data_IF_334303739402
#
_entry.id   IF_334303739402
#
_cell.length_a   1.000
_cell.length_b   1.000
_cell.length_c   1.000
_cell.angle_alpha   90.00
_cell.angle_beta   90.00
_cell.angle_gamma   90.00
#
_symmetry.space_group_name_H-M   'P 1'
#
loop_
_entity.id
_entity.type
_entity.pdbx_description
1 polymer ?
#
# COMPACT_ATOMS: atom_id res chain seq x y z
N UNK A 1 -14.98 10.92 11.50
CA UNK A 1 -14.14 11.44 10.63
C UNK A 1 -13.64 12.31 11.50
N UNK A 2 -12.44 12.39 11.73
CA UNK A 2 -11.47 13.50 12.58
C UNK A 2 -10.92 14.46 11.59
N UNK A 3 -11.30 15.73 11.42
CA UNK A 3 -10.58 16.67 10.64
C UNK A 3 -9.57 16.81 11.60
N UNK A 4 -8.11 17.06 11.50
CA UNK A 4 -7.02 17.50 12.26
C UNK A 4 -7.13 18.51 12.25
N UNK A 5 -7.80 19.71 11.89
CA UNK A 5 -7.52 21.27 12.30
C UNK A 5 -8.24 21.37 13.81
N UNK A 6 -7.54 21.66 14.90
CA UNK A 6 -7.93 22.25 15.90
C UNK A 6 -8.69 23.73 15.64
N UNK A 7 -8.01 24.36 14.55
CA UNK A 7 -7.85 25.97 13.96
C UNK A 7 -9.15 26.23 13.67
N UNK A 8 -9.49 25.39 13.49
CA UNK A 8 -10.96 26.25 12.71
C UNK A 8 -12.72 25.50 13.24
N UNK A 9 -12.40 26.26 14.53
CA UNK A 9 -13.69 26.72 15.63
C UNK A 9 -14.31 27.78 14.73
N UNK A 10 -15.66 27.37 13.99
CA UNK A 10 -16.46 28.33 13.65
C UNK A 10 -15.91 29.24 11.71
N UNK A 11 -15.80 28.07 11.20
CA UNK A 11 -16.60 28.47 9.91
C UNK A 11 -17.79 27.14 9.02
N UNK A 12 -18.39 27.70 8.27
CA UNK A 12 -19.12 27.34 7.38
C UNK A 12 -18.88 26.11 6.57
N UNK A 13 -19.35 25.17 5.74
CA UNK A 13 -18.68 24.46 4.97
C UNK A 13 -18.17 25.08 4.01
N UNK A 14 -16.93 24.91 4.16
CA UNK A 14 -15.73 25.69 3.15
C UNK A 14 -15.20 24.59 1.88
N UNK A 15 -15.50 24.68 0.85
CA UNK A 15 -15.48 23.24 -0.52
C UNK A 15 -13.86 23.30 -0.23
N UNK A 16 -13.70 22.08 -0.51
CA UNK A 16 -12.40 21.52 -0.87
C UNK A 16 -11.55 22.58 -1.82
N UNK A 17 -11.70 23.43 -2.76
CA UNK A 17 -10.95 24.25 -3.15
C UNK A 17 -10.70 25.68 -2.77
N UNK A 18 -10.94 25.45 -1.61
CA UNK A 18 -11.03 27.12 -0.72
C UNK A 18 -9.75 26.61 0.65
N UNK A 19 -9.68 25.54 1.13
CA UNK A 19 -9.12 24.59 1.88
C UNK A 19 -7.41 24.54 1.60
N UNK A 20 -7.48 24.97 -0.25
CA UNK A 20 -5.91 24.36 -0.67
C UNK A 20 -6.18 25.34 -1.50
N UNK A 21 -5.48 26.81 -1.36
CA UNK A 21 -4.92 27.89 -2.23
C UNK A 21 -3.64 27.09 -3.22
N UNK A 22 -3.77 27.38 -3.94
CA UNK A 22 -3.05 26.93 -5.11
C UNK A 22 -0.83 27.78 -4.76
N UNK A 23 -0.10 27.05 -4.41
CA UNK A 23 0.53 27.25 -3.98
C UNK A 23 1.46 28.33 -5.13
N UNK A 24 1.97 29.13 -5.23
CA UNK A 24 2.67 30.23 -6.03
C UNK A 24 4.16 29.32 -6.98
N UNK A 25 4.08 28.69 -7.48
CA UNK A 25 5.54 28.25 -8.09
C UNK A 25 6.76 28.82 -8.02
N UNK A 26 6.73 30.57 -7.88
CA UNK A 26 7.74 31.29 -7.84
C UNK A 26 7.97 31.54 -6.44
N UNK A 27 7.33 31.15 -5.41
CA UNK A 27 7.70 31.37 -4.36
C UNK A 27 8.64 30.85 -3.53
N UNK A 28 9.56 29.82 -3.69
CA UNK A 28 9.94 28.61 -2.75
C UNK A 28 11.73 28.44 -3.53
N UNK A 29 11.83 29.53 -3.33
CA UNK A 29 13.68 29.86 -3.40
C UNK A 29 14.55 29.34 -2.67
N UNK A 30 15.29 28.28 -2.57
CA UNK A 30 16.51 28.10 -1.76
C UNK A 30 17.33 29.42 -1.62
N UNK A 31 17.60 29.40 -0.60
CA UNK A 31 18.58 30.38 0.02
C UNK A 31 20.25 30.19 -0.49
N UNK A 32 20.42 31.55 -1.37
CA UNK A 32 21.46 31.71 -1.92
C UNK A 32 23.05 30.79 -1.53
N UNK A 33 22.87 29.61 -1.91
CA UNK A 33 24.87 29.34 -1.43
C UNK A 33 24.68 28.35 -0.33
N UNK A 34 22.87 27.74 -0.45
CA UNK A 34 22.53 26.94 0.66
C UNK A 34 23.59 25.58 0.12
N UNK A 35 24.10 24.47 0.61
CA UNK A 35 24.64 23.45 0.56
C UNK A 35 23.55 22.27 0.05
N UNK A 36 23.80 20.86 -0.78
CA UNK A 36 23.17 19.94 -0.47
C UNK A 36 23.10 18.72 0.36
N UNK A 37 22.39 18.31 0.80
CA UNK A 37 21.92 17.44 1.92
C UNK A 37 23.22 16.22 1.87
N UNK A 38 23.76 16.30 3.02
CA UNK A 38 25.01 14.70 3.06
C UNK A 38 24.62 14.34 3.47
N UNK A 39 25.00 12.66 3.82
CA UNK A 39 23.87 11.53 4.74
C UNK A 39 25.21 11.81 5.06
N UNK A 40 25.25 11.18 6.76
CA UNK A 40 26.08 10.21 7.72
C UNK A 40 25.99 8.53 7.28
N UNK A 41 27.23 8.30 7.63
CA UNK A 41 26.91 6.77 7.63
C UNK A 41 26.18 6.54 8.81
N UNK A 42 24.74 5.31 8.54
CA UNK A 42 24.54 5.15 9.70
C UNK A 42 25.70 4.38 10.68
N UNK A 43 25.25 3.99 12.02
CA UNK A 43 25.81 3.53 12.77
C UNK A 43 26.01 1.82 13.24
N UNK A 44 24.93 1.67 12.79
CA UNK A 44 24.85 -0.47 12.64
C UNK A 44 23.74 -0.78 11.48
N UNK A 45 23.78 -2.00 11.87
CA UNK A 45 22.74 -2.66 11.11
C UNK A 45 21.02 -2.46 11.40
N UNK A 46 20.57 -1.82 12.77
CA UNK A 46 19.38 -1.40 12.85
C UNK A 46 19.25 -0.15 13.08
N UNK A 47 20.17 0.43 12.71
CA UNK A 47 19.94 2.17 12.65
C UNK A 47 19.08 2.97 11.77
N UNK A 48 18.41 3.38 11.60
CA UNK A 48 17.87 3.65 10.32
C UNK A 48 17.25 5.98 11.01
N UNK A 49 16.98 7.00 10.30
CA UNK A 49 16.94 7.89 10.11
C UNK A 49 15.66 8.51 10.22
N UNK A 50 15.07 9.34 11.22
CA UNK A 50 14.04 9.79 11.33
C UNK A 50 14.06 11.59 10.80
N UNK A 51 12.57 11.86 10.69
CA UNK A 51 12.77 13.55 10.35
C UNK A 51 11.89 13.91 10.67
N UNK A 52 12.42 15.23 11.73
CA UNK A 52 11.33 16.22 12.85
C UNK A 52 10.73 17.22 11.73
N UNK A 53 9.93 17.76 11.36
CA UNK A 53 9.35 18.53 10.80
C UNK A 53 9.08 19.95 11.55
N UNK A 54 9.74 21.09 12.01
CA UNK A 54 10.12 22.06 12.48
C UNK A 54 8.98 22.95 11.72
N UNK A 55 8.66 23.59 10.93
CA UNK A 55 7.56 24.45 9.72
C UNK A 55 6.46 24.28 10.29
N UNK A 56 5.69 25.24 10.98
CA UNK A 56 4.89 25.05 11.31
C UNK A 56 3.58 26.10 10.27
N UNK A 57 2.37 25.71 9.95
CA UNK A 57 1.71 26.24 8.63
C UNK A 57 3.12 27.03 7.36
N UNK A 58 1.99 28.00 6.28
CA UNK A 58 2.54 29.01 5.88
C UNK A 58 2.89 28.71 4.24
N UNK A 59 3.86 29.15 3.38
CA UNK A 59 4.21 29.01 2.18
C UNK A 59 5.40 29.20 2.11
N UNK A 60 6.20 28.87 3.07
CA UNK A 60 7.57 28.77 2.90
C UNK A 60 8.54 27.61 2.73
N UNK A 61 9.20 27.45 2.37
CA UNK A 61 10.11 26.57 2.16
C UNK A 61 10.06 25.76 3.40
N UNK A 62 9.85 24.07 3.09
CA UNK A 62 9.94 23.39 4.14
C UNK A 62 10.90 23.11 5.02
N UNK A 63 11.15 23.52 6.69
CA UNK A 63 12.39 23.23 7.39
C UNK A 63 12.00 21.64 8.17
N UNK A 64 12.97 21.19 8.05
CA UNK A 64 12.73 19.60 8.75
C UNK A 64 14.43 19.93 9.57
N UNK A 65 14.49 18.65 10.56
CA UNK A 65 15.64 18.44 11.37
C UNK A 65 16.12 16.57 10.99
N UNK A 66 16.58 16.56 10.51
CA UNK A 66 17.32 14.91 10.63
C UNK A 66 18.08 14.33 11.74
N UNK A 67 17.79 13.46 12.19
CA UNK A 67 18.89 12.57 13.51
C UNK A 67 18.47 10.84 13.24
N UNK A 68 19.32 10.21 13.38
CA UNK A 68 19.36 8.86 13.49
C UNK A 68 18.86 7.89 15.52
N UNK A 69 18.56 7.06 14.81
CA UNK A 69 17.46 6.39 15.67
C UNK A 69 17.92 5.18 15.56
N UNK A 70 17.52 4.26 16.17
CA UNK A 70 17.65 2.66 16.36
C UNK A 70 16.53 1.63 16.74
N UNK A 71 16.02 1.29 15.58
CA UNK A 71 14.81 0.14 16.09
C UNK A 71 14.98 -0.98 16.86
N UNK A 72 16.75 -1.50 17.72
CA UNK A 72 16.80 -1.93 18.54
C UNK A 72 16.24 -1.53 19.86
N UNK A 73 16.89 -0.37 19.88
CA UNK A 73 17.22 0.82 21.03
C UNK A 73 15.46 1.34 21.95
N UNK A 74 15.45 0.50 23.04
CA UNK A 74 14.27 0.73 23.77
C UNK A 74 13.42 2.24 23.97
N UNK A 75 14.25 3.20 23.73
CA UNK A 75 14.09 4.46 23.36
C UNK A 75 13.91 5.47 22.21
N UNK A 76 13.70 4.52 21.49
CA UNK A 76 13.58 4.74 20.28
C UNK A 76 11.83 5.92 19.80
N UNK A 77 12.58 7.03 19.52
CA UNK A 77 11.25 8.20 19.81
C UNK A 77 9.86 7.56 19.37
N UNK A 78 8.66 8.14 19.41
CA UNK A 78 7.62 7.64 18.70
C UNK A 78 7.64 8.69 17.48
N UNK A 79 7.39 7.71 16.24
CA UNK A 79 7.43 8.11 14.79
C UNK A 79 6.08 7.31 13.84
N UNK A 80 5.97 8.71 12.82
CA UNK A 80 4.91 8.00 11.70
C UNK A 80 5.35 7.49 10.82
N UNK A 81 5.33 6.32 9.91
CA UNK A 81 5.73 5.94 9.09
C UNK A 81 4.89 6.20 7.49
N UNK A 82 5.59 6.99 6.62
CA UNK A 82 4.63 7.90 5.27
C UNK A 82 5.03 6.39 4.31
N UNK A 83 3.61 5.99 3.64
CA UNK A 83 3.61 5.06 2.63
C UNK A 83 3.00 5.88 1.40
N UNK A 84 3.50 6.04 0.24
CA UNK A 84 3.06 7.18 -0.98
C UNK A 84 3.83 6.60 -2.29
N UNK A 85 3.31 7.02 -3.38
CA UNK A 85 3.39 6.55 -4.48
C UNK A 85 4.32 8.10 -5.13
N UNK A 86 6.05 7.30 -5.20
CA UNK A 86 7.33 8.59 -5.64
C UNK A 86 6.44 8.87 -6.96
N UNK A 87 5.71 9.17 -7.62
CA UNK A 87 5.63 9.23 -9.14
C UNK A 87 4.37 8.80 -8.97
N UNK A 88 3.44 10.06 -9.00
CA UNK A 88 1.87 10.19 -9.49
C UNK A 88 1.96 10.68 -11.01
N UNK A 89 1.12 9.66 -11.85
CA UNK A 89 1.11 10.06 -13.33
C UNK A 89 0.31 11.13 -13.76
N UNK A 90 -0.50 11.72 -13.03
CA UNK A 90 -1.64 12.80 -12.95
C UNK A 90 -1.08 14.10 -12.15
N UNK A 91 0.75 13.79 -11.66
CA UNK A 91 1.14 15.30 -11.34
C UNK A 91 2.59 15.50 -12.23
N UNK A 92 3.07 16.36 -12.86
CA UNK A 92 4.30 16.58 -13.32
C UNK A 92 5.32 16.19 -12.76
N UNK A 93 6.23 15.39 -13.08
CA UNK A 93 7.59 14.87 -12.80
C UNK A 93 8.61 16.18 -13.00
N UNK A 94 8.49 16.67 -11.80
CA UNK A 94 9.20 17.62 -10.53
C UNK A 94 9.58 18.08 -9.65
N UNK A 95 10.74 18.23 -9.15
CA UNK A 95 11.24 18.31 -7.85
C UNK A 95 11.03 19.25 -6.74
N UNK A 96 10.52 19.29 -5.49
CA UNK A 96 11.03 20.44 -5.01
C UNK A 96 12.16 20.36 -3.27
N UNK A 97 12.10 21.86 -3.43
CA UNK A 97 13.33 21.75 -2.43
C UNK A 97 12.56 21.79 -0.57
N UNK A 98 13.41 21.22 -0.06
CA UNK A 98 13.22 21.22 0.98
C UNK A 98 14.38 21.20 2.28
N UNK A 99 14.46 21.86 3.27
CA UNK A 99 15.34 22.31 4.12
C UNK A 99 15.47 20.99 5.14
N UNK A 100 16.34 20.54 4.90
CA UNK A 100 16.81 19.37 6.36
C UNK A 100 18.06 19.94 6.96
N UNK A 101 18.58 20.14 8.09
CA UNK A 101 19.57 20.62 8.91
C UNK A 101 20.40 21.86 8.23
N UNK A 102 19.56 22.94 7.85
CA UNK A 102 19.44 23.93 6.88
C UNK A 102 20.93 23.84 5.46
N UNK A 103 20.27 21.91 5.28
CA UNK A 103 20.46 21.83 3.96
C UNK A 103 19.73 21.53 3.09
N UNK A 104 20.09 21.77 1.39
CA UNK A 104 18.65 21.23 0.41
C UNK A 104 18.72 19.87 -0.07
N UNK A 105 17.85 19.53 0.08
CA UNK A 105 17.04 17.88 -0.60
C UNK A 105 15.99 18.45 -1.63
N UNK A 106 15.99 17.72 -2.79
CA UNK A 106 14.88 17.72 -4.10
C UNK A 106 13.93 16.47 -3.53
N UNK A 107 12.80 16.45 -3.42
CA UNK A 107 11.69 15.42 -3.52
C UNK A 107 11.01 15.76 -4.29
N UNK A 108 9.91 14.24 -4.59
CA UNK A 108 8.69 14.33 -5.82
C UNK A 108 7.80 15.50 -5.49
N UNK A 109 7.07 16.07 -6.35
CA UNK A 109 6.33 16.93 -6.06
C UNK A 109 4.70 16.12 -5.05
N UNK A 110 4.68 15.09 -5.32
CA UNK A 110 3.96 14.15 -4.38
C UNK A 110 4.03 14.06 -2.89
N UNK A 111 5.27 13.45 -2.65
CA UNK A 111 6.34 14.17 -1.20
C UNK A 111 5.73 15.59 -1.00
N UNK A 112 6.03 16.60 -2.18
CA UNK A 112 6.16 17.66 -1.18
C UNK A 112 4.72 17.95 -0.82
N UNK A 113 3.92 17.83 -1.83
CA UNK A 113 2.16 18.34 -1.25
C UNK A 113 2.03 17.19 0.01
N UNK A 114 1.99 16.17 -0.19
CA UNK A 114 1.91 15.91 1.17
C UNK A 114 3.15 16.24 2.38
N UNK A 115 3.83 16.79 2.42
CA UNK A 115 4.30 17.21 3.74
C UNK A 115 3.91 18.72 3.76
N UNK A 116 3.70 19.43 2.55
CA UNK A 116 2.53 20.42 3.19
C UNK A 116 1.96 20.61 3.24
N UNK A 117 0.98 19.56 2.87
CA UNK A 117 -0.78 19.14 3.75
C UNK A 117 -0.36 18.81 5.15
N UNK A 118 0.77 17.92 5.56
CA UNK A 118 0.78 17.52 6.88
C UNK A 118 1.27 18.52 8.01
N UNK A 119 2.31 19.74 7.37
CA UNK A 119 2.57 20.23 8.40
C UNK A 119 1.37 21.27 9.04
N UNK A 120 0.11 21.26 8.68
CA UNK A 120 -1.20 22.07 8.72
C UNK A 120 -1.62 20.98 9.90
N UNK A 121 -1.41 20.02 9.88
CA UNK A 121 -1.72 19.21 10.87
C UNK A 121 -1.58 19.48 12.29
N UNK A 122 -2.18 19.01 13.72
CA UNK A 122 -1.49 19.05 14.71
C UNK A 122 -1.01 17.72 15.17
N UNK A 123 -0.60 16.81 13.95
CA UNK A 123 -0.20 15.68 14.43
C UNK A 123 1.21 15.23 14.66
N UNK A 124 1.99 14.26 14.94
CA UNK A 124 3.12 13.95 15.52
C UNK A 124 3.93 14.21 14.72
N UNK A 125 5.50 14.97 14.79
CA UNK A 125 5.90 15.78 13.98
C UNK A 125 7.51 15.05 13.45
N UNK A 126 7.38 13.98 14.07
CA UNK A 126 8.28 13.06 13.69
C UNK A 126 7.93 11.59 12.55
N UNK A 127 8.58 11.85 11.52
CA UNK A 127 8.27 11.15 10.35
C UNK A 127 9.17 10.39 10.07
N UNK A 128 9.19 8.86 9.47
CA UNK A 128 9.89 8.11 8.42
C UNK A 128 9.18 8.65 7.24
N UNK A 129 10.24 8.43 6.16
CA UNK A 129 9.88 8.58 4.42
C UNK A 129 10.99 8.23 3.88
N UNK A 130 11.11 7.03 2.97
CA UNK A 130 11.68 6.16 2.66
C UNK A 130 12.66 7.57 1.61
N UNK A 131 12.19 8.04 0.98
CA UNK A 131 12.75 8.90 -0.18
C UNK A 131 13.83 10.00 0.70
N UNK A 132 13.70 10.35 1.98
CA UNK A 132 14.27 11.06 2.55
C UNK A 132 15.51 10.17 3.84
N UNK A 133 14.77 9.50 4.56
CA UNK A 133 15.55 9.22 5.68
C UNK A 133 16.49 7.84 4.92
N UNK A 134 16.26 7.53 4.24
CA UNK A 134 17.44 6.53 3.04
C UNK A 134 18.61 6.90 2.70
N UNK A 135 19.74 6.93 2.18
CA UNK A 135 20.33 7.52 1.61
C UNK A 135 19.84 6.74 0.15
N UNK A 136 19.43 7.16 -1.12
CA UNK A 136 18.94 6.27 -2.19
C UNK A 136 20.32 6.35 -3.30
N UNK A 137 21.59 7.00 -2.71
CA UNK A 137 22.62 7.49 -3.33
C UNK A 137 23.20 6.01 -3.28
N UNK A 138 23.44 5.88 -2.15
CA UNK A 138 24.00 4.66 -1.23
C UNK A 138 23.37 3.34 -1.49
N UNK A 139 23.76 2.09 -2.41
CA UNK A 139 23.06 0.85 -2.67
C UNK A 139 23.25 0.25 -1.44
N UNK A 140 24.23 -0.16 -0.45
CA UNK A 140 24.67 -1.22 0.64
C UNK A 140 23.53 -0.59 1.61
N UNK A 141 23.56 0.53 2.10
CA UNK A 141 22.20 1.45 3.00
C UNK A 141 20.95 0.76 2.44
N UNK A 142 20.77 1.14 1.09
CA UNK A 142 19.24 0.72 0.65
C UNK A 142 19.04 -0.60 0.76
N UNK A 143 19.24 -1.66 0.44
CA UNK A 143 19.38 -2.82 0.47
C UNK A 143 19.03 -3.24 2.00
N UNK A 144 19.83 -2.90 2.90
CA UNK A 144 19.90 -2.69 4.67
C UNK A 144 18.61 -2.48 5.28
N UNK A 145 18.17 -0.98 4.49
CA UNK A 145 16.74 -0.26 5.10
C UNK A 145 15.80 -0.69 4.42
N UNK A 146 15.49 -1.86 3.45
CA UNK A 146 14.78 -2.32 2.85
C UNK A 146 14.68 -3.54 3.80
N UNK A 147 15.49 -4.35 3.82
CA UNK A 147 15.65 -5.77 4.96
C UNK A 147 15.23 -5.01 6.48
N UNK A 148 14.73 -3.50 7.04
CA UNK A 148 14.19 -2.99 7.69
C UNK A 148 13.19 -2.58 7.27
N UNK A 149 12.66 -2.36 6.64
CA UNK A 149 11.48 -2.01 6.37
C UNK A 149 9.84 -2.18 7.16
N UNK A 150 9.55 -3.44 7.01
CA UNK A 150 8.99 -4.54 7.61
C UNK A 150 8.87 -3.87 9.57
N UNK A 151 10.02 -3.98 10.11
CA UNK A 151 9.66 -3.69 11.28
C UNK A 151 9.79 -1.88 11.33
N UNK A 152 10.17 -0.94 10.61
CA UNK A 152 10.40 0.62 10.72
C UNK A 152 8.26 0.64 10.72
N UNK A 153 7.20 0.28 9.29
CA UNK A 153 6.29 0.19 9.66
C UNK A 153 5.63 -0.43 10.88
N UNK A 154 5.80 -1.35 11.29
CA UNK A 154 5.43 -2.66 12.65
C UNK A 154 5.43 -1.47 14.17
N UNK A 155 6.71 -1.00 13.85
CA UNK A 155 7.31 -0.17 15.40
C UNK A 155 6.47 0.87 15.24
N UNK A 156 6.57 2.04 14.23
CA UNK A 156 5.89 3.00 14.19
C UNK A 156 4.47 3.54 15.03
N UNK A 157 3.89 4.58 15.35
CA UNK A 157 2.86 4.44 16.20
C UNK A 157 1.51 5.00 15.20
N UNK A 158 1.69 5.36 13.95
CA UNK A 158 1.09 5.54 13.01
C UNK A 158 1.54 5.25 12.06
N UNK A 159 0.83 4.42 10.64
CA UNK A 159 1.40 4.14 9.36
C UNK A 159 0.83 5.30 8.26
N UNK A 160 0.78 6.12 8.18
CA UNK A 160 0.16 7.26 6.70
C UNK A 160 0.49 6.79 5.61
N UNK A 161 -0.96 6.65 4.91
CA UNK A 161 -1.20 5.99 3.51
C UNK A 161 -1.49 7.12 2.84
N UNK A 162 -0.47 8.25 2.16
CA UNK A 162 -1.16 9.07 0.99
C UNK A 162 -1.47 8.47 0.02
N UNK A 163 -2.72 8.99 -0.31
CA UNK A 163 -3.31 8.80 -1.80
C UNK A 163 -3.59 10.25 -2.10
N UNK A 164 -2.94 11.41 -2.12
CA UNK A 164 -3.53 12.35 -2.79
C UNK A 164 -4.09 13.57 -2.71
N UNK A 165 -4.39 14.59 -2.92
CA UNK A 165 -5.83 15.45 -2.41
C UNK A 165 -6.32 15.21 -3.22
N UNK A 166 -7.92 15.73 -2.27
CA UNK A 166 -9.36 15.51 -2.64
C UNK A 166 -9.86 16.43 -3.68
N UNK A 167 -10.38 15.36 -4.67
CA UNK A 167 -11.40 15.21 -5.77
C UNK A 167 -12.55 15.55 -5.81
N UNK A 168 -13.29 15.69 -6.34
CA UNK A 168 -14.75 15.89 -6.50
C UNK A 168 -15.73 14.88 -6.29
N UNK A 169 -14.82 13.42 -6.28
CA UNK A 169 -15.23 12.02 -5.34
C UNK A 169 -14.65 11.88 -4.15
N UNK A 170 -14.13 12.84 -3.68
CA UNK A 170 -13.88 12.80 -2.16
C UNK A 170 -14.77 12.58 -1.26
N UNK A 171 -15.82 13.80 -0.95
CA UNK A 171 -16.97 13.86 -0.12
C UNK A 171 -17.67 12.93 -0.19
N UNK A 172 -18.33 12.36 -1.64
CA UNK A 172 -19.02 11.64 -1.56
C UNK A 172 -18.45 10.17 -0.96
N UNK A 173 -17.14 10.04 -1.59
CA UNK A 173 -16.71 8.57 -0.70
C UNK A 173 -16.53 9.02 0.80
N UNK A 174 -15.83 9.74 1.62
CA UNK A 174 -16.03 9.82 2.96
C UNK A 174 -17.44 9.09 3.50
N UNK A 175 -18.85 10.11 2.78
CA UNK A 175 -19.86 9.74 3.64
C UNK A 175 -20.42 8.22 3.42
N UNK A 176 -20.00 7.40 2.41
CA UNK A 176 -19.88 6.12 2.39
C UNK A 176 -19.17 4.98 2.80
N UNK A 177 -18.12 5.85 3.04
CA UNK A 177 -17.41 5.13 3.84
C UNK A 177 -17.65 4.78 5.39
N UNK A 178 -17.81 6.30 5.69
CA UNK A 178 -18.59 5.98 7.16
C UNK A 178 -19.68 5.23 7.59
N UNK A 179 -20.82 5.01 6.42
CA UNK A 179 -21.75 4.40 6.42
C UNK A 179 -21.54 3.11 6.23
N UNK A 180 -21.20 2.40 5.45
CA UNK A 180 -19.98 1.18 5.93
C UNK A 180 -19.31 0.80 6.95
N UNK A 181 -18.79 1.90 7.82
CA UNK A 181 -17.91 1.82 8.83
C UNK A 181 -19.21 1.33 9.88
N UNK A 182 -20.11 2.15 10.22
CA UNK A 182 -21.17 2.20 11.05
C UNK A 182 -22.23 0.73 11.09
N UNK A 183 -22.29 0.41 9.54
CA UNK A 183 -22.84 -1.10 9.67
C UNK A 183 -22.21 -1.98 10.02
N UNK A 184 -20.40 -2.10 9.98
CA UNK A 184 -19.79 -3.33 9.88
C UNK A 184 -19.99 -3.36 11.64
N UNK A 185 -19.33 -2.45 12.76
CA UNK A 185 -19.65 -2.24 13.87
C UNK A 185 -21.04 -2.94 14.54
N UNK A 186 -22.31 -2.67 13.86
CA UNK A 186 -23.80 -2.81 14.20
C UNK A 186 -23.89 -4.20 14.07
N UNK A 187 -22.87 -4.81 12.94
CA UNK A 187 -22.96 -6.50 13.03
C UNK A 187 -22.11 -7.22 13.88
N UNK A 188 -21.40 -6.06 14.50
CA UNK A 188 -19.90 -7.08 14.85
C UNK A 188 -20.51 -7.25 16.50
N UNK A 189 -21.48 -6.04 17.12
CA UNK A 189 -22.16 -5.68 18.32
C UNK A 189 -23.60 -6.89 18.37
N UNK A 190 -24.42 -6.84 17.59
CA UNK A 190 -25.48 -7.18 17.41
C UNK A 190 -25.56 -9.07 17.46
N UNK A 191 -24.27 -9.40 17.24
CA UNK A 191 -24.21 -11.13 17.01
C UNK A 191 -25.73 -11.35 15.66
N UNK A 192 -26.48 -10.84 15.32
CA UNK A 192 -26.95 -11.47 14.03
C UNK A 192 -26.35 -11.53 12.98
N UNK A 193 -26.89 -12.34 12.01
CA UNK A 193 -25.83 -12.79 10.71
C UNK A 193 -25.89 -11.93 10.00
N UNK A 194 -24.78 -12.31 9.18
CA UNK A 194 -24.42 -10.78 8.37
C UNK A 194 -25.78 -10.91 6.85
N UNK A 195 -25.90 -9.64 6.47
CA UNK A 195 -27.01 -10.03 5.66
C UNK A 195 -26.57 -10.52 4.19
N UNK A 196 -27.68 -11.44 4.02
CA UNK A 196 -27.60 -12.20 2.65
C UNK A 196 -27.00 -11.11 1.56
N UNK A 197 -26.90 -11.46 0.34
CA UNK A 197 -26.85 -10.96 -1.24
C UNK A 197 -27.55 -10.02 -1.75
N UNK A 198 -29.07 -11.00 -1.66
CA UNK A 198 -30.52 -10.19 -1.49
C UNK A 198 -30.54 -9.02 -0.24
N UNK A 199 -30.50 -8.56 0.43
CA UNK A 199 -30.53 -7.85 1.41
C UNK A 199 -29.71 -6.77 1.29
N UNK A 200 -28.24 -7.19 0.91
CA UNK A 200 -27.46 -5.94 0.66
C UNK A 200 -27.62 -4.66 -1.29
N UNK A 201 -28.42 -5.81 -1.72
CA UNK A 201 -29.10 -5.24 -2.64
C UNK A 201 -30.70 -4.46 -2.80
N UNK A 202 -31.21 -4.38 -1.83
CA UNK A 202 -32.05 -3.83 -1.31
C UNK A 202 -32.55 -2.54 -1.12
N UNK A 203 -33.23 -2.08 -1.87
CA UNK A 203 -32.70 -0.23 -1.75
C UNK A 203 -33.62 0.15 -0.48
N UNK A 204 -34.29 -0.41 0.21
CA UNK A 204 -35.08 0.03 1.62
C UNK A 204 -33.82 -0.33 2.80
N UNK A 205 -32.89 -1.36 2.35
CA UNK A 205 -32.36 -1.73 2.86
C UNK A 205 -31.11 -0.66 3.39
N UNK A 206 -30.73 -0.32 1.77
CA UNK A 206 -29.19 0.64 1.64
C UNK A 206 -29.93 1.98 2.00
N UNK A 207 -31.20 2.65 1.43
CA UNK A 207 -32.00 3.62 2.31
C UNK A 207 -31.55 3.87 4.35
N UNK A 208 -31.65 2.45 4.72
CA UNK A 208 -31.85 2.52 6.15
C UNK A 208 -30.42 2.78 6.59
N UNK A 209 -29.96 1.98 5.99
CA UNK A 209 -28.05 2.04 6.64
C UNK A 209 -27.08 3.34 5.81
N UNK A 210 -27.75 4.39 5.03
CA UNK A 210 -27.24 5.55 4.89
C UNK A 210 -26.01 5.01 3.65
N UNK A 211 -26.78 4.24 3.20
CA UNK A 211 -25.91 4.20 1.49
C UNK A 211 -26.65 4.80 0.03
N UNK A 212 -25.98 5.12 -0.67
CA UNK A 212 -26.42 5.59 -1.64
C UNK A 212 -27.65 4.20 -2.93
N UNK A 213 -28.63 4.21 -2.94
CA UNK A 213 -29.28 3.16 -3.85
C UNK A 213 -28.61 3.03 -5.00
N UNK A 214 -28.52 2.05 -5.13
CA UNK A 214 -28.02 1.60 -6.61
C UNK A 214 -29.02 1.47 -7.62
N UNK A 215 -28.93 2.06 -8.98
CA UNK A 215 -27.70 2.48 -9.66
C UNK A 215 -27.16 4.20 -8.83
N UNK A 216 -26.34 4.81 -8.54
CA UNK A 216 -25.65 5.79 -8.01
C UNK A 216 -24.67 6.81 -8.20
N UNK A 217 -24.45 7.18 -8.97
CA UNK A 217 -22.87 7.69 -9.35
C UNK A 217 -22.08 7.89 -8.58
N UNK A 218 -22.43 8.08 -6.86
CA UNK A 218 -21.56 8.20 -5.61
C UNK A 218 -20.66 6.18 -5.91
N UNK A 219 -21.49 5.17 -6.19
CA UNK A 219 -20.67 3.69 -6.47
C UNK A 219 -19.09 4.18 -7.51
N UNK A 220 -19.72 5.46 -8.41
CA UNK A 220 -18.41 5.30 -9.39
C UNK A 220 -17.11 6.31 -8.65
N UNK A 221 -17.40 7.31 -7.84
CA UNK A 221 -16.74 8.11 -7.26
C UNK A 221 -15.99 6.67 -5.85
N UNK A 222 -16.24 6.35 -5.41
CA UNK A 222 -15.72 5.36 -4.97
C UNK A 222 -14.90 4.24 -5.42
N UNK A 223 -15.10 3.48 -6.69
CA UNK A 223 -14.59 2.58 -7.84
C UNK A 223 -13.10 3.79 -8.34
N UNK A 224 -13.15 4.77 -8.32
CA UNK A 224 -12.22 5.89 -8.75
C UNK A 224 -11.28 5.87 -7.63
N UNK A 225 -12.16 6.51 -6.24
CA UNK A 225 -11.01 6.52 -5.58
C UNK A 225 -10.47 5.48 -5.13
N UNK A 226 -10.72 3.97 -5.11
CA UNK A 226 -10.15 3.14 -5.20
C UNK A 226 -8.77 2.81 -6.23
N UNK A 227 -9.04 3.25 -7.37
CA UNK A 227 -8.35 3.13 -8.25
C UNK A 227 -6.90 3.93 -8.22
N UNK A 228 -6.96 4.69 -7.23
CA UNK A 228 -6.03 5.52 -6.80
C UNK A 228 -4.19 4.89 -6.66
N UNK A 229 -3.35 5.46 -7.48
CA UNK A 229 -1.97 4.50 -7.98
C UNK A 229 -1.51 4.13 -6.27
N UNK A 230 -1.72 4.90 -5.43
CA UNK A 230 -1.17 4.34 -4.18
C UNK A 230 -1.66 2.89 -3.74
N UNK A 231 -2.89 2.54 -3.99
CA UNK A 231 -3.46 1.16 -3.65
C UNK A 231 -2.59 0.64 -4.37
N UNK A 232 -2.00 0.65 -5.54
CA UNK A 232 -1.75 -0.13 -6.64
C UNK A 232 -0.61 -0.40 -6.82
N UNK A 233 0.23 -0.12 -5.82
CA UNK A 233 2.28 -0.57 -5.48
C UNK A 233 2.43 -1.80 -5.10
N UNK A 234 3.15 -2.82 -5.31
CA UNK A 234 3.69 -3.55 -4.31
C UNK A 234 4.09 -3.57 -3.42
N UNK A 235 5.03 -2.36 -2.97
CA UNK A 235 5.47 -2.34 -1.44
C UNK A 235 4.12 -1.88 -0.31
N UNK A 236 2.93 -0.95 -0.66
CA UNK A 236 2.21 -1.18 -0.45
C UNK A 236 1.57 -2.51 0.55
N UNK A 237 1.96 -3.24 0.24
CA UNK A 237 1.13 -4.96 0.72
C UNK A 237 1.93 -5.16 2.30
N UNK A 238 3.31 -5.08 2.20
CA UNK A 238 4.11 -5.36 3.42
C UNK A 238 3.65 -3.83 4.41
N UNK A 239 3.75 -2.73 3.82
CA UNK A 239 3.29 -1.78 4.78
C UNK A 239 1.42 -2.06 5.54
N UNK A 240 1.25 -1.96 4.47
CA UNK A 240 -0.56 -2.40 5.55
C UNK A 240 -0.22 -3.50 5.76
N UNK A 241 0.26 -4.55 5.50
CA UNK A 241 0.06 -5.60 6.09
C UNK A 241 0.24 -5.72 8.08
N UNK A 242 2.21 -4.70 8.21
CA UNK A 242 2.34 -5.17 9.36
C UNK A 242 2.52 -3.89 10.08
N UNK A 243 1.46 -2.97 9.69
CA UNK A 243 0.82 -1.90 10.22
C UNK A 243 0.41 -2.04 11.27
N UNK A 244 0.43 -1.93 12.66
CA UNK A 244 -0.23 -1.60 13.88
C UNK A 244 -1.84 -0.39 13.95
N UNK A 245 -1.39 0.50 13.15
CA UNK A 245 -2.18 1.45 13.04
C UNK A 245 -2.37 2.49 11.63
N UNK A 246 -2.77 1.46 10.81
CA UNK A 246 -2.98 2.19 9.15
C UNK A 246 -3.82 3.18 9.42
N UNK A 247 -3.76 4.59 8.24
CA UNK A 247 -4.38 5.48 8.15
C UNK A 247 -4.11 6.11 7.00
N UNK A 248 -5.37 6.27 6.15
CA UNK A 248 -4.74 6.76 4.42
C UNK A 248 -5.38 8.29 5.04
N UNK A 249 -4.95 8.87 4.44
CA UNK A 249 -4.54 10.76 4.45
C UNK A 249 -4.56 10.93 3.17
N UNK A 250 -5.57 11.96 3.21
CA UNK A 250 -6.40 12.97 1.62
C UNK A 250 -6.53 14.12 1.71
N UNK A 251 -5.71 15.38 1.41
CA UNK A 251 -5.48 16.38 1.17
C UNK A 251 -5.16 16.35 3.33
N UNK A 252 -6.11 17.13 3.91
CA UNK A 252 -6.17 16.75 5.36
C UNK A 252 -7.42 15.90 6.33
N UNK A 253 -8.30 14.59 4.99
CA UNK A 253 -8.71 13.99 5.76
C UNK A 253 -7.79 12.86 6.01
N UNK A 254 -8.16 12.25 7.04
CA UNK A 254 -8.12 11.20 7.86
C UNK A 254 -8.71 9.87 8.03
N UNK A 255 -8.22 8.83 7.45
CA UNK A 255 -9.19 7.63 7.88
C UNK A 255 -8.97 6.53 8.44
N UNK A 256 -9.11 5.51 9.40
CA UNK A 256 -8.68 4.41 9.32
C UNK A 256 -8.05 3.55 8.02
N UNK A 257 -7.53 2.98 7.73
CA UNK A 257 -7.47 2.07 6.44
C UNK A 257 -8.26 0.73 6.35
N UNK A 258 -8.88 0.39 7.73
CA UNK A 258 -9.85 -1.05 7.77
C UNK A 258 -11.27 -0.35 7.01
N UNK A 259 -11.85 0.79 7.28
CA UNK A 259 -12.59 1.20 5.89
C UNK A 259 -12.66 1.28 4.68
N UNK A 260 -11.83 0.75 4.24
CA UNK A 260 -11.49 0.59 2.38
C UNK A 260 -11.62 -1.00 2.80
N UNK A 261 -11.34 -2.03 3.85
CA UNK A 261 -11.54 -2.84 3.92
C UNK A 261 -12.84 -3.53 3.83
N UNK A 262 -13.62 -2.99 4.80
CA UNK A 262 -15.16 -3.06 4.75
C UNK A 262 -16.11 -3.08 3.44
N UNK A 263 -15.24 -1.56 2.76
CA UNK A 263 -15.73 -1.41 1.49
C UNK A 263 -15.40 -2.27 0.22
N UNK A 264 -14.25 -3.20 0.28
CA UNK A 264 -14.28 -3.93 -0.52
C UNK A 264 -14.90 -5.35 -0.06
N UNK A 265 -14.91 -5.43 0.74
CA UNK A 265 -15.71 -6.55 1.50
C UNK A 265 -17.37 -6.51 0.68
N UNK A 266 -18.08 -5.39 1.33
CA UNK A 266 -19.27 -5.11 0.67
C UNK A 266 -19.44 -5.19 -0.58
N UNK A 267 -18.73 -5.13 -1.82
CA UNK A 267 -18.44 -4.66 -3.00
C UNK A 267 -18.43 -6.19 -3.51
N UNK A 268 -17.65 -7.19 -2.68
CA UNK A 268 -17.67 -8.51 -3.12
C UNK A 268 -19.07 -9.37 -2.51
N UNK A 269 -19.67 -9.12 -1.36
CA UNK A 269 -20.77 -9.65 -0.77
C UNK A 269 -21.79 -9.25 -1.71
N UNK A 270 -22.26 -8.41 -1.78
CA UNK A 270 -23.09 -7.87 -3.24
C UNK A 270 -22.84 -8.09 -4.69
N UNK A 271 -21.70 -8.52 -4.47
CA UNK A 271 -21.76 -9.41 -6.67
C UNK A 271 -21.58 -7.52 -7.18
N UNK A 272 -21.03 -6.83 -6.61
CA UNK A 272 -21.47 -5.32 -7.10
C UNK A 272 -19.70 -4.98 -8.19
N UNK A 273 -19.00 -5.70 -7.32
CA UNK A 273 -17.59 -5.53 -8.53
C UNK A 273 -18.17 -5.70 -9.84
N UNK A 274 -18.37 -6.65 -10.21
CA UNK A 274 -18.22 -7.40 -11.84
C UNK A 274 -19.35 -5.15 -12.28
N UNK A 275 -20.45 -5.53 -11.85
CA UNK A 275 -21.58 -4.45 -12.14
C UNK A 275 -21.01 -3.08 -12.42
N UNK A 276 -20.27 -2.25 -11.45
CA UNK A 276 -19.52 -0.98 -11.24
C UNK A 276 -18.30 -1.18 -12.41
N UNK A 277 -17.64 -2.65 -12.53
CA UNK A 277 -16.72 -2.59 -13.09
C UNK A 277 -17.53 -2.12 -14.92
N UNK A 278 -17.71 -2.93 -15.41
CA UNK A 278 -18.55 -3.13 -16.70
C UNK A 278 -19.31 -1.36 -16.91
N UNK A 279 -19.85 -0.90 -15.68
CA UNK A 279 -20.77 0.11 -15.82
C UNK A 279 -19.23 1.46 -15.90
N UNK A 280 -18.47 1.60 -14.66
CA UNK A 280 -17.82 2.60 -14.85
C UNK A 280 -16.13 2.69 -15.38
N UNK A 281 -16.39 1.69 -16.11
CA UNK A 281 -14.68 0.72 -16.68
C UNK A 281 -13.32 1.31 -16.08
N UNK A 282 -13.81 0.91 -14.67
CA UNK A 282 -12.77 0.95 -13.46
C UNK A 282 -11.94 -0.69 -13.11
N UNK A 283 -11.00 -1.14 -13.89
CA UNK A 283 -11.05 -2.58 -13.72
C UNK A 283 -9.48 -2.84 -12.50
N UNK A 284 -9.61 -4.07 -12.07
CA UNK A 284 -9.24 -4.74 -11.15
C UNK A 284 -9.15 -3.54 -9.68
N UNK A 285 -9.54 -2.34 -9.40
CA UNK A 285 -8.96 -1.44 -8.41
C UNK A 285 -9.54 -2.43 -7.26
N UNK A 286 -10.71 -2.85 -6.74
CA UNK A 286 -11.40 -3.48 -6.10
C UNK A 286 -10.81 -4.92 -5.71
N UNK A 287 -10.04 -5.38 -6.52
CA UNK A 287 -9.01 -6.37 -6.57
C UNK A 287 -7.71 -5.94 -5.75
N UNK A 288 -7.25 -5.14 -5.87
CA UNK A 288 -5.99 -4.54 -5.16
C UNK A 288 -6.67 -4.31 -3.62
N UNK A 289 -7.46 -3.97 -3.31
CA UNK A 289 -7.73 -4.02 -1.81
C UNK A 289 -8.27 -5.33 -1.17
N UNK A 290 -8.95 -6.19 -1.91
CA UNK A 290 -9.22 -7.07 -1.90
C UNK A 290 -7.67 -8.47 -1.49
N UNK A 291 -6.81 -7.84 -2.18
CA UNK A 291 -5.18 -8.48 -1.78
C UNK A 291 -4.73 -8.05 -1.04
N UNK A 292 -4.35 -6.76 -0.59
CA UNK A 292 -4.13 -6.10 0.52
C UNK A 292 -4.64 -6.78 1.72
N UNK A 293 -5.81 -6.75 1.45
CA UNK A 293 -6.96 -6.58 2.80
C UNK A 293 -6.80 -8.08 3.30
N UNK A 294 -6.55 -9.45 2.29
CA UNK A 294 -6.19 -10.52 2.45
C UNK A 294 -5.02 -10.92 2.79
N UNK A 295 -3.83 -10.11 2.77
CA UNK A 295 -2.50 -10.30 3.25
C UNK A 295 -2.35 -9.86 4.26
N UNK A 296 -2.92 -8.64 4.86
CA UNK A 296 -3.26 -8.03 6.18
C UNK A 296 -4.02 -8.86 7.53
N UNK A 297 -5.06 -9.43 6.93
CA UNK A 297 -5.69 -10.34 7.76
C UNK A 297 -4.83 -11.60 7.76
N UNK A 298 -3.85 -12.61 7.10
CA UNK A 298 -3.28 -13.64 7.83
C UNK A 298 -2.26 -12.84 8.30
N UNK A 299 -1.60 -12.42 8.23
CA UNK A 299 -0.36 -11.67 8.84
C UNK A 299 -1.12 -10.81 10.06
N UNK A 300 -2.23 -10.63 10.52
CA UNK A 300 -2.45 -10.22 11.84
C UNK A 300 -2.66 -11.20 12.74
N UNK A 301 -3.47 -12.77 11.66
CA UNK A 301 -4.04 -13.55 12.53
C UNK A 301 -3.03 -14.53 12.90
N UNK A 302 -1.38 -14.34 12.46
CA UNK A 302 -0.37 -14.71 12.69
C UNK A 302 0.05 -16.08 11.37
N UNK A 303 -0.85 -16.19 10.60
CA UNK A 303 -1.30 -17.15 9.23
C UNK A 303 -0.03 -17.35 8.66
N UNK A 304 0.40 -18.58 8.32
CA UNK A 304 2.07 -18.33 7.67
C UNK A 304 1.57 -18.31 5.89
N UNK A 305 1.94 -17.16 5.53
CA UNK A 305 2.06 -16.75 3.79
C UNK A 305 3.38 -17.52 3.19
N UNK A 306 3.08 -18.33 2.66
CA UNK A 306 4.55 -18.50 1.91
C UNK A 306 4.73 -17.48 0.76
N UNK A 307 5.71 -17.66 0.40
CA UNK A 307 6.03 -16.30 -0.56
C UNK A 307 5.53 -16.88 -2.03
N UNK A 308 5.63 -18.26 -2.72
CA UNK A 308 4.54 -18.32 -3.94
C UNK A 308 3.00 -17.95 -4.00
N UNK A 309 2.72 -18.00 -3.09
CA UNK A 309 1.22 -17.65 -2.27
C UNK A 309 1.10 -15.98 -2.04
N UNK A 310 2.00 -15.82 -1.76
CA UNK A 310 2.07 -13.59 -1.98
C UNK A 310 2.12 -13.64 -3.20
N UNK A 311 3.29 -13.96 -4.08
CA UNK A 311 3.46 -13.84 -5.45
C UNK A 311 2.39 -13.89 -6.59
N UNK A 312 1.61 -15.15 -6.00
CA UNK A 312 0.56 -15.23 -6.79
C UNK A 312 -0.69 -14.41 -6.49
N UNK A 313 -1.18 -14.28 -5.25
CA UNK A 313 -2.22 -13.40 -5.02
C UNK A 313 -2.15 -11.97 -5.28
N UNK A 314 -1.24 -11.40 -4.87
CA UNK A 314 -0.83 -9.57 -5.17
C UNK A 314 0.56 -9.78 -6.81
N UNK A 315 0.58 -10.76 -7.82
CA UNK A 315 0.73 -10.60 -8.92
C UNK A 315 0.36 -9.12 -9.65
N UNK A 316 -0.67 -8.89 -9.61
CA UNK A 316 -1.32 -7.50 -10.29
C UNK A 316 -0.99 -6.50 -9.65
N UNK A 317 -0.59 -6.51 -8.66
CA UNK A 317 0.44 -5.10 -8.12
C UNK A 317 1.04 -4.51 -8.99
N UNK A 318 1.55 -3.22 -9.22
CA UNK A 318 2.23 -2.53 -10.00
C UNK A 318 3.61 -2.38 -9.16
N UNK A 319 4.61 -2.23 -10.16
CA UNK A 319 6.53 -2.04 -9.53
C UNK A 319 7.01 -1.40 -10.25
N UNK A 320 7.73 -0.12 -10.51
CA UNK A 320 8.65 0.37 -11.04
C UNK A 320 9.54 -0.07 -11.84
N UNK A 321 9.96 -0.38 -10.85
CA UNK A 321 11.33 -1.67 -11.06
C UNK A 321 10.88 -3.44 -10.67
N UNK A 322 10.91 -3.62 -11.82
CA UNK A 322 10.54 -4.96 -11.90
C UNK A 322 10.53 -5.62 -10.30
N UNK A 323 12.03 -5.61 -10.16
CA UNK A 323 12.44 -6.67 -8.50
C UNK A 323 11.72 -6.45 -7.63
N UNK A 324 11.38 -5.34 -7.50
CA UNK A 324 10.44 -4.89 -6.28
C UNK A 324 9.40 -5.55 -6.21
N UNK A 325 8.32 -6.21 -7.47
CA UNK A 325 7.84 -7.63 -7.05
C UNK A 325 7.70 -8.36 -6.00
N UNK A 326 9.15 -9.02 -5.99
CA UNK A 326 9.80 -9.85 -5.15
C UNK A 326 10.03 -9.07 -3.93
N UNK A 327 11.36 -7.68 -3.89
CA UNK A 327 11.74 -7.57 -2.73
C UNK A 327 10.34 -6.77 -1.74
N UNK A 328 9.10 -6.56 -1.93
CA UNK A 328 7.97 -6.16 -1.24
C UNK A 328 7.34 -7.29 -0.63
N UNK A 329 7.48 -8.19 -0.94
CA UNK A 329 6.77 -9.59 -0.29
C UNK A 329 8.02 -10.24 0.57
N UNK A 330 9.02 -10.10 0.36
CA UNK A 330 10.36 -11.10 1.31
C UNK A 330 9.67 -11.08 2.51
N UNK A 331 10.10 -9.81 3.69
CA UNK A 331 10.32 -9.94 4.78
C UNK A 331 8.53 -9.96 5.14
N UNK A 332 7.47 -10.39 4.41
CA UNK A 332 6.27 -10.44 4.94
C UNK A 332 5.99 -11.97 4.44
N UNK A 333 6.70 -13.18 3.80
CA UNK A 333 6.94 -14.37 3.90
C UNK A 333 7.71 -14.70 4.80
N UNK A 334 8.58 -14.39 5.07
CA UNK A 334 9.06 -14.56 6.86
C UNK A 334 8.79 -14.78 8.01
N UNK A 335 7.57 -14.05 8.01
CA UNK A 335 6.91 -14.00 9.97
C UNK A 335 7.44 -15.28 10.70
N UNK A 336 7.86 -16.12 10.44
CA UNK A 336 8.10 -17.16 11.34
C UNK A 336 9.66 -17.75 11.18
N UNK A 337 10.73 -17.58 11.16
CA UNK A 337 11.58 -18.15 10.49
C UNK A 337 12.91 -16.87 11.15
N UNK A 338 13.43 -17.79 12.54
CA UNK A 338 14.46 -17.65 13.14
C UNK A 338 16.21 -17.49 12.29
N UNK A 339 15.88 -17.78 10.79
CA UNK A 339 16.84 -17.94 10.53
C UNK A 339 17.17 -16.46 8.87
N UNK A 340 18.40 -16.06 8.95
CA UNK A 340 18.14 -14.83 8.27
C UNK A 340 17.96 -15.28 6.40
N UNK A 341 17.30 -14.44 5.75
CA UNK A 341 16.91 -15.06 4.27
C UNK A 341 18.32 -15.29 3.59
N UNK A 342 18.41 -16.98 2.86
CA UNK A 342 18.90 -16.78 2.06
C UNK A 342 19.71 -16.02 1.02
N UNK A 343 21.22 -15.85 0.99
CA UNK A 343 21.78 -14.54 0.59
C UNK A 343 21.21 -14.82 -1.09
N UNK A 344 20.58 -15.94 -1.52
CA UNK A 344 20.27 -15.86 -3.09
C UNK A 344 19.13 -14.85 -2.99
N UNK A 345 18.27 -15.01 -1.76
CA UNK A 345 17.28 -14.28 -1.80
C UNK A 345 17.00 -12.53 -1.09
N UNK A 346 18.62 -11.90 -0.66
CA UNK A 346 18.79 -10.62 -0.05
C UNK A 346 18.40 -9.84 -1.29
N UNK A 347 17.61 -8.45 -0.92
CA UNK A 347 17.35 -7.62 -2.31
C UNK A 347 18.85 -7.27 -2.54
N UNK A 348 19.22 -7.00 -4.05
CA UNK A 348 20.44 -6.84 -4.31
C UNK A 348 19.71 -6.22 -6.13
N UNK A 349 19.67 -5.39 -6.31
CA UNK A 349 19.25 -4.21 -7.09
C UNK A 349 21.00 -3.97 -8.23
N UNK A 350 21.60 -4.62 -8.05
CA UNK A 350 22.86 -5.13 -8.68
C UNK A 350 22.53 -6.43 -9.84
N UNK A 351 21.73 -6.96 -9.40
CA UNK A 351 21.31 -8.51 -10.05
C UNK A 351 20.59 -8.14 -10.69
N UNK A 352 20.73 -8.82 -12.44
CA UNK A 352 19.34 -7.99 -13.36
C UNK A 352 17.88 -9.09 -13.03
N UNK A 353 17.04 -8.61 -13.81
CA UNK A 353 15.68 -9.37 -13.42
C UNK A 353 15.67 -10.49 -13.76
N UNK A 354 16.01 -11.19 -14.69
CA UNK A 354 15.88 -12.79 -15.13
C UNK A 354 16.87 -13.36 -14.33
N UNK A 355 18.02 -12.66 -13.50
CA UNK A 355 18.99 -13.30 -12.14
C UNK A 355 17.46 -13.99 -10.64
N UNK A 356 16.96 -12.06 -10.27
CA UNK A 356 16.39 -12.52 -9.40
C UNK A 356 14.98 -13.39 -8.96
N UNK A 357 14.42 -13.43 -10.51
CA UNK A 357 13.21 -13.92 -10.87
C UNK A 357 13.44 -15.58 -11.04
N UNK A 358 14.60 -16.08 -11.87
CA UNK A 358 14.99 -17.09 -11.42
C UNK A 358 15.98 -17.43 -10.11
N UNK A 359 16.43 -16.70 -9.63
CA UNK A 359 16.98 -17.75 -7.89
C UNK A 359 15.85 -17.64 -7.24
N UNK A 360 14.36 -16.60 -7.42
CA UNK A 360 13.35 -17.30 -6.34
C UNK A 360 13.10 -18.19 -6.48
N UNK A 361 12.69 -18.50 -8.09
CA UNK A 361 12.07 -19.94 -8.74
C UNK A 361 12.67 -20.96 -8.39
N UNK A 362 14.06 -20.78 -8.05
CA UNK A 362 14.81 -22.08 -7.83
C UNK A 362 14.68 -21.86 -6.07
N UNK A 363 14.35 -20.89 -6.18
CA UNK A 363 14.65 -21.52 -4.15
C UNK A 363 13.32 -21.95 -4.08
N UNK A 364 12.13 -21.47 -4.76
CA UNK A 364 10.80 -21.97 -4.27
C UNK A 364 10.76 -23.34 -4.54
N UNK A 365 11.12 -23.90 -5.45
CA UNK A 365 11.39 -25.10 -6.29
C UNK A 365 11.93 -25.88 -5.27
N UNK A 366 13.02 -25.54 -4.42
CA UNK A 366 14.12 -26.37 -3.87
C UNK A 366 13.53 -26.64 -2.51
N UNK A 367 12.27 -26.18 -1.75
CA UNK A 367 11.56 -26.02 -0.90
C UNK A 367 10.73 -27.01 -0.97
N UNK A 368 10.59 -27.97 -2.16
CA UNK A 368 9.80 -28.61 -2.18
C UNK A 368 8.03 -28.05 -3.02
N UNK A 369 8.31 -26.95 -3.54
CA UNK A 369 6.51 -26.54 -3.96
C UNK A 369 6.90 -26.48 -5.05
N UNK A 370 6.06 -27.14 -6.02
CA UNK A 370 5.62 -26.54 -7.48
C UNK A 370 4.94 -25.71 -7.97
N UNK A 371 4.15 -25.39 -6.81
CA UNK A 371 2.83 -24.23 -7.63
C UNK A 371 3.13 -23.20 -8.09
N UNK A 372 4.73 -22.59 -8.03
CA UNK A 372 5.29 -21.27 -8.58
C UNK A 372 5.63 -21.45 -9.90
N UNK A 373 5.45 -23.15 -10.29
CA UNK A 373 5.27 -23.04 -12.23
C UNK A 373 3.60 -23.48 -12.26
N UNK A 374 2.95 -22.64 -11.85
CA UNK A 374 1.19 -22.55 -12.69
C UNK A 374 1.43 -20.96 -12.60
N UNK A 375 2.86 -20.03 -11.99
CA UNK A 375 2.48 -18.86 -12.02
C UNK A 375 3.10 -18.47 -13.68
N UNK A 376 3.61 -19.54 -14.55
CA UNK A 376 4.23 -19.38 -16.30
C UNK A 376 3.12 -18.52 -16.63
N UNK A 377 3.40 -17.50 -17.24
CA UNK A 377 2.73 -16.93 -18.57
C UNK A 377 2.96 -17.45 -20.26
N UNK A 378 2.53 -17.90 -21.23
CA UNK A 378 2.10 -18.03 -22.60
C UNK A 378 3.65 -17.25 -22.68
N UNK A 379 4.82 -17.35 -23.85
CA UNK A 379 5.54 -16.90 -23.69
C UNK A 379 5.79 -15.43 -24.61
N UNK A 380 4.66 -15.50 -24.97
CA UNK A 380 3.93 -13.94 -25.85
C UNK A 380 3.56 -12.83 -25.33
N UNK A 381 3.38 -13.00 -23.95
CA UNK A 381 3.24 -12.03 -23.03
C UNK A 381 4.24 -11.24 -21.82
N UNK A 382 5.42 -12.59 -22.23
CA UNK A 382 6.71 -11.80 -21.49
C UNK A 382 7.05 -10.37 -22.01
N UNK A 383 7.80 -9.86 -20.87
CA UNK A 383 8.38 -8.70 -20.83
C UNK A 383 10.00 -9.15 -21.19
N UNK A 384 10.40 -10.10 -20.32
CA UNK A 384 11.63 -10.63 -20.27
C UNK A 384 11.68 -11.52 -21.40
N UNK A 385 11.71 -12.28 -22.30
CA UNK A 385 12.15 -12.89 -23.43
C UNK A 385 13.61 -14.21 -22.93
N UNK A 386 14.67 -13.51 -22.45
CA UNK A 386 15.57 -14.20 -22.21
C UNK A 386 15.12 -15.63 -20.78
N UNK A 387 14.27 -14.71 -20.09
CA UNK A 387 13.58 -15.82 -18.89
C UNK A 387 13.76 -17.24 -19.01
N UNK A 388 14.48 -18.27 -18.40
CA UNK A 388 13.91 -19.57 -18.83
C UNK A 388 12.47 -20.04 -19.05
N UNK A 389 12.54 -21.12 -19.55
CA UNK A 389 10.53 -21.25 -19.68
C UNK A 389 10.18 -21.79 -18.46
N UNK A 390 10.79 -22.08 -17.80
CA UNK A 390 9.89 -22.76 -16.21
C UNK A 390 10.16 -21.83 -15.11
N UNK A 391 10.70 -20.10 -15.53
CA UNK A 391 10.83 -19.07 -14.59
C UNK A 391 9.25 -17.87 -15.04
N UNK A 392 8.45 -17.91 -13.92
CA UNK A 392 7.27 -16.98 -14.22
C UNK A 392 8.26 -15.70 -14.33
N UNK A 393 7.70 -14.36 -15.40
CA UNK A 393 7.92 -12.95 -15.43
C UNK A 393 6.68 -12.63 -14.54
N UNK A 394 7.33 -12.08 -13.35
CA UNK A 394 6.50 -11.70 -12.11
C UNK A 394 6.43 -9.80 -12.65
N UNK A 395 6.84 -8.80 -13.90
CA UNK A 395 6.30 -8.01 -14.44
C UNK A 395 5.16 -8.08 -15.28
N UNK A 396 4.62 -9.29 -15.52
CA UNK A 396 3.59 -9.45 -16.15
C UNK A 396 2.35 -9.68 -15.28
N UNK A 397 1.42 -9.02 -15.94
CA UNK A 397 0.14 -8.64 -15.10
C UNK A 397 -1.03 -9.43 -15.57
N UNK A 398 -0.76 -10.43 -15.48
CA UNK A 398 -1.97 -12.20 -15.58
C UNK A 398 -2.53 -12.24 -14.38
N UNK A 399 -3.75 -12.47 -14.59
CA UNK A 399 -4.69 -13.50 -13.45
C UNK A 399 -4.10 -14.72 -13.43
N UNK A 400 -3.34 -15.23 -12.62
CA UNK A 400 -2.48 -16.47 -12.45
C UNK A 400 -3.75 -17.36 -11.66
N UNK A 401 -4.04 -18.05 -12.56
CA UNK A 401 -5.11 -19.71 -11.91
C UNK A 401 -4.05 -20.42 -11.22
N UNK A 402 -3.60 -20.19 -10.12
CA UNK A 402 -3.13 -20.90 -9.42
C UNK A 402 -4.36 -22.45 -9.04
N UNK A 403 -4.24 -23.40 -9.77
CA UNK A 403 -4.27 -24.50 -9.33
C UNK A 403 -4.90 -24.58 -7.92
N UNK A 404 -3.81 -23.91 -7.03
CA UNK A 404 -3.74 -24.07 -5.34
C UNK A 404 -4.76 -23.27 -4.87
N UNK A 405 -5.34 -22.27 -5.06
CA UNK A 405 -6.00 -21.43 -3.95
C UNK A 405 -7.05 -22.12 -3.71
N UNK A 406 -6.83 -22.65 -2.45
CA UNK A 406 -7.84 -23.00 -1.47
C UNK A 406 -9.11 -22.41 -1.96
N UNK A 407 -10.22 -23.32 -3.09
CA UNK A 407 -11.78 -22.83 -3.24
C UNK A 407 -12.43 -22.03 -1.99
N UNK A 408 -12.61 -20.38 -2.07
CA UNK A 408 -13.50 -20.23 -1.08
C UNK A 408 -14.61 -21.21 -0.84
N UNK A 409 -14.71 -22.18 -0.95
CA UNK A 409 -15.72 -23.04 0.32
C UNK A 409 -15.08 -24.66 -0.44
N UNK A 410 -14.46 -25.09 0.47
CA UNK A 410 -13.60 -26.20 0.68
C UNK A 410 -13.58 -27.41 0.29
N UNK A 411 -14.17 -27.57 -1.25
CA UNK A 411 -14.39 -28.53 -1.86
C UNK A 411 -13.55 -28.59 -2.89
N UNK A 412 -12.26 -28.60 -3.11
CA UNK A 412 -11.56 -29.21 -5.07
C UNK A 412 -10.72 -30.20 -4.88
N UNK A 413 -10.72 -31.37 -4.70
CA UNK A 413 -9.30 -32.09 -4.91
C UNK A 413 -9.06 -32.13 -6.30
N UNK A 414 -7.61 -31.50 -6.02
CA UNK A 414 -6.66 -31.36 -7.17
C UNK A 414 -6.16 -32.74 -7.46
N UNK A 415 -6.30 -32.46 -8.73
CA UNK A 415 -5.45 -34.16 -9.63
C UNK A 415 -3.87 -34.09 -9.17
N UNK A 416 -3.60 -35.14 -8.83
CA UNK A 416 -2.61 -35.88 -8.37
C UNK A 416 -1.95 -36.92 -9.24
N UNK A 417 -1.22 -35.96 -10.56
CA UNK A 417 -0.38 -36.72 -11.47
C UNK A 417 0.33 -37.37 -11.41
N UNK A 418 1.15 -37.46 -10.45
CA UNK A 418 2.07 -38.40 -9.56
C UNK A 418 1.43 -39.68 -9.33
N UNK A 419 -0.13 -39.72 -9.39
CA UNK A 419 -0.67 -40.74 -8.61
C UNK A 419 -1.48 -41.75 -9.95
N UNK A 420 -1.51 -41.02 -11.05
CA UNK A 420 -2.18 -41.42 -11.99
C UNK A 420 -3.67 -41.91 -12.09
N UNK A 421 -4.54 -41.22 -10.83
CA UNK A 421 -6.22 -41.39 -10.43
C UNK A 421 -6.77 -40.28 -11.54
N UNK A 422 -8.35 -40.95 -12.36
CA UNK A 422 -8.79 -39.58 -12.90
C UNK A 422 -9.34 -38.92 -11.62
N UNK A 423 -10.42 -37.41 -12.10
CA UNK A 423 -10.68 -36.74 -11.24
C UNK A 423 -12.13 -37.04 -11.04
N UNK A 424 -12.26 -37.77 -9.94
CA UNK A 424 -13.90 -38.09 -9.50
C UNK A 424 -14.56 -36.97 -9.05
N UNK A 425 -15.63 -36.49 -9.61
CA UNK A 425 -16.75 -35.33 -9.23
C UNK A 425 -17.45 -36.03 -7.74
N UNK A 426 -17.82 -35.85 -6.94
CA UNK A 426 -18.46 -35.84 -5.72
C UNK A 426 -19.32 -35.16 -5.57
N UNK A 427 -20.25 -35.28 -6.02
CA UNK A 427 -21.83 -34.66 -6.18
C UNK A 427 -22.04 -34.90 -4.52
N UNK A 428 -22.55 -34.12 -3.80
CA UNK A 428 -23.06 -34.12 -2.85
C UNK A 428 -24.41 -33.10 -2.42
#
# INVERSE_FOLDING_TARGET
MRLLCQRASNREAVSASEIFPSIDPQALEVPPGTPKLEYSRLQNSTSFRLLQILSEGGQDILRCKMFDADLAAQDTPRYIALSYTWHEESLPNISRPVLINEKYLKVSLNLWNFLQNYRETAGERIIWIDQICINQDDQDERVQQIGQMCAIYERASMDLFWIGEPDEYTEDVMDMLESLNRLEISHSTSGHERPGIDALRNPIYMYAIGLPIYPSPKWGALMHFISRSAFQRAWIIQEVAVSRNPSIFCGLLMLPFDVLGRAATFLVESSWIKLLHDEYNVSGAAGFLTGLMNCRIRHQRGERQSLDLLLASTRRFKATVPVDKIFALMNLAESRRSHPLPPLLQPNYRKSVVEVFRDVTLHLISQGSLDVLSGIEDARFRHFHQLPSWVPDYSVHQVVSILCMPPRSGNLTLYAAATGRPPTYSTR
#
